data_IF_602706278931
#
_entry.id   IF_602706278931
#
_cell.length_a   1.000
_cell.length_b   1.000
_cell.length_c   1.000
_cell.angle_alpha   90.00
_cell.angle_beta   90.00
_cell.angle_gamma   90.00
#
_symmetry.space_group_name_H-M   'P 1'
#
loop_
_entity.id
_entity.type
_entity.pdbx_description
1 polymer ?
#
# COMPACT_ATOMS: atom_id res chain seq x y z
N UNK A 1 61.28 14.34 -68.87
CA UNK A 1 59.99 13.57 -67.73
C UNK A 1 60.99 12.63 -66.44
N UNK A 2 60.29 13.85 -65.40
CA UNK A 2 60.51 13.06 -64.64
C UNK A 2 59.85 13.99 -63.23
N UNK A 3 59.01 13.30 -62.78
CA UNK A 3 58.72 13.80 -61.56
C UNK A 3 57.85 15.09 -60.64
N UNK A 4 56.34 15.28 -60.93
CA UNK A 4 55.73 16.01 -60.19
C UNK A 4 54.57 15.41 -59.12
N UNK A 5 54.76 14.75 -58.53
CA UNK A 5 53.40 14.16 -57.47
C UNK A 5 54.36 13.84 -56.09
N UNK A 6 54.57 14.77 -55.34
CA UNK A 6 54.62 14.33 -54.01
C UNK A 6 54.63 15.32 -52.53
N UNK A 7 54.22 16.88 -53.15
CA UNK A 7 54.20 17.71 -52.43
C UNK A 7 52.67 17.86 -51.77
N UNK A 8 51.59 17.44 -52.63
CA UNK A 8 50.58 17.66 -52.04
C UNK A 8 49.74 16.73 -51.34
N UNK A 9 49.91 15.62 -51.27
CA UNK A 9 49.53 14.21 -50.20
C UNK A 9 49.77 15.07 -48.51
N UNK A 10 51.07 15.59 -48.51
CA UNK A 10 51.56 16.15 -47.39
C UNK A 10 50.33 17.11 -46.61
N UNK A 11 50.02 18.21 -47.71
CA UNK A 11 49.33 19.29 -47.29
C UNK A 11 48.14 19.25 -46.66
N UNK A 12 47.57 18.03 -47.54
CA UNK A 12 46.34 17.54 -47.18
C UNK A 12 46.46 16.61 -45.63
N UNK A 13 47.13 15.90 -45.09
CA UNK A 13 47.34 15.07 -44.31
C UNK A 13 47.71 15.89 -42.98
N UNK A 14 48.05 17.02 -43.15
CA UNK A 14 48.43 18.11 -41.92
C UNK A 14 47.20 18.77 -41.97
N UNK A 15 46.51 19.27 -42.91
CA UNK A 15 45.29 19.64 -42.42
C UNK A 15 43.90 18.64 -41.92
N UNK A 16 44.18 17.50 -42.37
CA UNK A 16 42.94 17.36 -41.32
C UNK A 16 43.13 16.84 -39.95
N UNK A 17 44.34 16.76 -39.47
CA UNK A 17 44.81 16.20 -38.42
C UNK A 17 44.82 17.75 -37.59
N UNK A 18 44.85 18.86 -37.97
CA UNK A 18 44.60 20.18 -37.08
C UNK A 18 43.19 20.33 -36.92
N UNK A 19 41.91 20.16 -38.12
CA UNK A 19 40.73 20.38 -37.91
C UNK A 19 40.22 18.96 -37.02
N UNK A 20 40.92 17.77 -37.11
CA UNK A 20 40.24 16.81 -35.91
C UNK A 20 40.82 17.15 -34.44
N UNK A 21 42.32 17.87 -34.51
CA UNK A 21 42.59 18.14 -33.15
C UNK A 21 41.72 19.44 -32.46
N UNK A 22 41.38 20.21 -33.51
CA UNK A 22 40.73 21.43 -32.56
C UNK A 22 39.13 20.89 -32.66
N UNK A 23 38.38 20.11 -33.02
CA UNK A 23 37.53 19.45 -32.84
C UNK A 23 37.25 18.55 -31.62
N UNK A 24 38.17 17.71 -31.14
CA UNK A 24 38.57 17.15 -30.17
C UNK A 24 39.03 18.28 -29.20
N UNK A 25 39.61 19.29 -28.94
CA UNK A 25 39.73 20.26 -28.06
C UNK A 25 39.04 21.23 -27.56
N UNK A 26 37.89 21.09 -28.67
CA UNK A 26 36.83 21.77 -28.15
C UNK A 26 35.50 20.78 -27.81
N UNK A 27 35.44 19.88 -27.80
CA UNK A 27 34.71 18.65 -26.99
C UNK A 27 35.08 18.22 -25.92
N UNK A 28 36.44 18.42 -25.42
CA UNK A 28 36.64 18.06 -23.90
C UNK A 28 37.48 19.13 -23.47
N UNK A 29 36.53 20.45 -23.62
CA UNK A 29 36.45 21.44 -22.26
C UNK A 29 35.62 21.05 -21.43
N UNK A 30 36.04 20.69 -20.39
CA UNK A 30 35.11 20.31 -19.12
C UNK A 30 34.52 21.38 -18.73
N UNK A 31 33.26 20.76 -18.95
CA UNK A 31 31.65 21.83 -18.49
C UNK A 31 32.16 22.20 -17.08
N UNK A 32 32.17 23.60 -16.75
CA UNK A 32 32.21 23.97 -15.41
C UNK A 32 31.21 23.49 -14.59
N UNK A 33 31.46 22.78 -13.67
CA UNK A 33 30.63 21.96 -13.12
C UNK A 33 29.62 22.79 -12.76
N UNK A 34 28.23 23.03 -13.40
CA UNK A 34 27.26 23.57 -12.72
C UNK A 34 26.44 23.25 -11.29
N UNK A 35 26.93 24.13 -10.32
CA UNK A 35 26.65 23.94 -9.27
C UNK A 35 25.42 23.40 -9.07
N UNK A 36 24.98 22.12 -8.42
CA UNK A 36 23.48 21.54 -8.51
C UNK A 36 22.94 22.47 -7.69
N UNK A 37 22.07 23.19 -8.76
CA UNK A 37 20.86 24.16 -8.18
C UNK A 37 20.49 23.88 -6.90
N UNK A 38 20.54 25.14 -6.07
CA UNK A 38 20.60 24.50 -3.67
C UNK A 38 19.43 23.73 -4.32
N UNK A 39 19.08 22.66 -4.03
CA UNK A 39 17.52 22.66 -3.48
C UNK A 39 17.36 22.89 -2.00
N UNK A 40 16.42 24.12 -2.64
CA UNK A 40 15.82 24.61 -1.31
C UNK A 40 15.45 23.25 -0.85
N UNK A 41 15.68 22.63 0.48
CA UNK A 41 15.41 22.16 1.11
C UNK A 41 13.89 22.07 1.68
N UNK A 42 12.56 21.85 0.96
CA UNK A 42 11.56 22.08 1.18
C UNK A 42 11.08 22.33 2.24
N UNK A 43 11.11 23.33 2.78
CA UNK A 43 10.63 23.62 4.66
C UNK A 43 9.95 22.44 4.95
N UNK A 44 9.48 22.43 6.32
CA UNK A 44 8.57 21.36 6.70
C UNK A 44 7.03 21.21 6.36
N UNK A 45 6.70 20.40 6.06
CA UNK A 45 4.85 20.08 5.73
C UNK A 45 4.22 21.40 6.28
N UNK A 46 3.55 22.02 5.47
CA UNK A 46 2.54 22.94 5.88
C UNK A 46 0.89 22.58 5.77
N UNK A 47 0.51 22.39 6.53
CA UNK A 47 -0.91 22.15 6.62
C UNK A 47 -1.75 23.46 7.02
N UNK A 48 -0.89 24.63 7.63
CA UNK A 48 -1.64 25.61 8.12
C UNK A 48 -2.04 26.98 7.42
N UNK A 49 -0.94 26.60 6.68
CA UNK A 49 -1.24 27.72 5.39
C UNK A 49 -1.82 27.97 4.36
N UNK A 50 -2.16 28.10 3.11
CA UNK A 50 -3.14 28.55 2.04
C UNK A 50 -2.64 26.82 1.46
N UNK A 51 -3.93 26.42 0.98
CA UNK A 51 -4.04 25.11 0.57
C UNK A 51 -4.42 25.12 -0.73
N UNK A 52 -3.84 24.72 -1.87
CA UNK A 52 -4.43 24.19 -3.27
C UNK A 52 -5.38 22.87 -3.29
N UNK A 53 -6.66 22.65 -3.77
CA UNK A 53 -7.30 21.82 -3.98
C UNK A 53 -7.10 21.42 -5.35
N UNK A 54 -7.02 20.49 -5.84
CA UNK A 54 -6.56 19.55 -7.18
C UNK A 54 -7.66 18.45 -7.29
N UNK A 55 -9.06 18.82 -8.07
CA UNK A 55 -9.43 16.97 -8.98
C UNK A 55 -8.95 16.36 -9.25
N UNK A 56 -9.06 15.38 -9.33
CA UNK A 56 -8.46 14.26 -10.39
C UNK A 56 -9.59 13.42 -10.25
N UNK A 57 -9.44 12.72 -11.59
CA UNK A 57 -10.50 11.72 -12.16
C UNK A 57 -9.65 10.05 -11.67
N UNK A 58 -10.35 8.89 -12.08
CA UNK A 58 -9.89 7.76 -11.79
C UNK A 58 -8.91 7.28 -11.20
N UNK A 59 -10.05 7.20 -10.01
CA UNK A 59 -11.08 7.37 -9.39
C UNK A 59 -10.93 9.03 -8.96
N UNK A 60 -12.68 9.37 -8.63
CA UNK A 60 -12.62 11.37 -8.39
C UNK A 60 -12.28 11.17 -7.04
N UNK A 61 -10.82 12.24 -6.94
CA UNK A 61 -10.34 12.34 -5.82
C UNK A 61 -9.95 13.75 -5.54
N UNK A 62 -9.52 14.46 -4.16
CA UNK A 62 -9.09 15.50 -4.44
C UNK A 62 -7.42 15.72 -3.11
N UNK A 63 -6.83 15.80 -4.31
CA UNK A 63 -5.31 16.01 -3.91
C UNK A 63 -5.22 17.39 -3.46
N UNK A 64 -4.96 17.76 -2.27
CA UNK A 64 -4.19 18.62 -1.38
C UNK A 64 -2.91 19.20 -1.05
N UNK A 65 -2.60 20.65 -1.85
CA UNK A 65 -0.92 20.96 -2.01
C UNK A 65 -1.22 22.33 -0.66
N UNK A 66 0.48 22.33 -0.59
CA UNK A 66 0.61 23.85 0.17
C UNK A 66 1.01 24.69 -0.51
N UNK A 67 1.41 25.88 -0.11
CA UNK A 67 1.19 27.22 -1.05
C UNK A 67 2.99 26.86 -1.96
N UNK A 68 3.50 26.04 -1.12
CA UNK A 68 4.98 25.23 -2.04
C UNK A 68 4.45 24.51 -2.77
N UNK A 69 3.41 24.16 -3.28
CA UNK A 69 2.76 22.95 -4.03
C UNK A 69 3.35 21.21 -3.88
N UNK A 70 3.57 21.01 -2.52
CA UNK A 70 3.31 19.58 -1.91
C UNK A 70 2.39 19.28 -1.84
N UNK A 71 2.38 18.14 -2.38
CA UNK A 71 0.94 17.08 -1.92
C UNK A 71 1.14 16.78 -0.55
N UNK A 72 -0.08 17.12 0.43
CA UNK A 72 -0.33 16.85 1.63
C UNK A 72 -0.54 15.84 2.34
N UNK A 73 -2.23 15.56 0.95
CA UNK A 73 -3.09 14.43 1.34
C UNK A 73 -3.66 14.39 -0.37
N UNK A 74 -4.11 12.74 -0.09
CA UNK A 74 -5.23 12.50 -1.27
C UNK A 74 -6.56 11.99 -0.85
N UNK A 75 -7.41 12.28 -0.94
CA UNK A 75 -8.60 11.89 -0.44
C UNK A 75 -9.57 11.45 -1.71
N UNK A 76 -10.19 10.18 -1.63
CA UNK A 76 -10.70 9.81 -2.65
C UNK A 76 -12.57 9.67 -2.00
N UNK A 77 -13.48 10.06 -3.01
CA UNK A 77 -14.74 10.23 -3.32
C UNK A 77 -15.13 9.03 -2.13
N UNK A 78 -16.23 9.13 -1.27
CA UNK A 78 -17.02 7.64 -0.77
C UNK A 78 -16.18 6.88 0.08
N UNK A 79 -14.60 7.70 0.38
CA UNK A 79 -13.78 6.24 0.75
C UNK A 79 -13.48 7.59 2.08
N UNK A 80 -12.90 6.76 3.18
CA UNK A 80 -12.26 7.29 4.61
C UNK A 80 -10.73 6.83 4.97
N UNK A 81 -10.26 6.24 3.72
CA UNK A 81 -8.76 5.69 3.81
C UNK A 81 -7.99 7.03 2.97
N UNK A 82 -7.35 8.01 3.63
CA UNK A 82 -6.62 9.01 3.07
C UNK A 82 -5.12 9.11 3.28
N UNK A 83 -4.44 8.86 1.84
CA UNK A 83 -3.08 9.14 2.13
C UNK A 83 -2.65 10.59 2.59
N UNK A 84 -1.69 10.23 3.29
CA UNK A 84 -1.00 11.79 3.89
C UNK A 84 0.16 11.37 3.67
N UNK A 85 1.07 12.74 2.88
CA UNK A 85 2.40 12.74 2.71
C UNK A 85 2.98 12.66 3.78
N UNK A 86 4.05 12.21 4.51
CA UNK A 86 4.67 12.05 5.91
C UNK A 86 6.60 11.53 5.99
N UNK A 87 6.71 11.20 6.98
CA UNK A 87 8.63 10.72 6.75
C UNK A 87 8.19 9.35 5.99
N UNK A 88 9.28 9.68 5.17
CA UNK A 88 9.97 7.91 4.58
C UNK A 88 10.04 7.14 5.60
N UNK A 89 9.93 5.94 5.03
CA UNK A 89 9.89 4.30 6.02
C UNK A 89 9.82 3.36 4.69
N UNK A 90 10.67 2.28 5.72
CA UNK A 90 11.02 1.31 5.38
C UNK A 90 10.29 0.15 5.86
N UNK A 91 9.81 -0.67 5.14
CA UNK A 91 8.90 -1.87 5.34
C UNK A 91 9.67 -3.21 5.04
N UNK A 92 10.32 -4.28 6.65
CA UNK A 92 10.84 -5.31 6.39
C UNK A 92 10.52 -6.29 6.56
N UNK A 93 10.80 -7.59 5.86
CA UNK A 93 9.90 -9.01 6.87
C UNK A 93 11.24 -10.14 6.03
N UNK A 94 12.21 -9.69 6.97
CA UNK A 94 13.11 -10.63 6.11
C UNK A 94 13.36 -12.47 6.68
N UNK A 95 12.45 -12.67 7.19
CA UNK A 95 12.09 -13.93 7.12
C UNK A 95 11.42 -14.61 5.94
N UNK A 96 10.65 -13.80 5.33
CA UNK A 96 9.98 -14.53 4.13
C UNK A 96 10.40 -13.85 2.69
N UNK A 97 10.53 -12.52 3.08
CA UNK A 97 11.75 -12.19 1.70
C UNK A 97 11.98 -10.97 1.91
N UNK A 98 13.35 -10.97 0.89
CA UNK A 98 14.16 -9.99 1.29
C UNK A 98 13.88 -8.38 0.59
N UNK A 99 12.79 -8.37 -0.45
CA UNK A 99 12.30 -7.21 -0.57
C UNK A 99 11.80 -6.05 0.36
N UNK A 100 12.14 -5.09 0.04
CA UNK A 100 11.53 -3.85 1.27
C UNK A 100 10.91 -3.02 0.61
N UNK A 101 9.89 -2.29 1.02
CA UNK A 101 8.64 -1.13 0.79
C UNK A 101 9.63 -0.27 1.01
N UNK A 102 9.45 1.47 0.99
CA UNK A 102 9.71 2.47 1.23
C UNK A 102 8.79 3.13 0.63
N UNK A 103 8.12 3.96 1.84
CA UNK A 103 7.27 4.64 1.02
C UNK A 103 6.73 5.85 1.98
N UNK A 104 6.31 7.36 1.38
CA UNK A 104 6.22 8.32 2.47
C UNK A 104 4.19 8.27 2.73
N UNK A 105 3.90 7.29 1.82
CA UNK A 105 2.41 6.91 2.97
C UNK A 105 2.38 6.71 4.16
N UNK A 106 1.66 7.88 4.97
CA UNK A 106 0.91 7.85 5.59
C UNK A 106 -0.72 7.69 5.80
N UNK A 107 -1.25 6.51 6.06
CA UNK A 107 -3.07 5.40 5.92
C UNK A 107 -3.72 6.07 6.52
N UNK A 108 -4.29 6.96 7.06
CA UNK A 108 -5.44 7.49 8.39
C UNK A 108 -6.83 7.76 7.49
N UNK A 109 -7.36 7.44 8.72
CA UNK A 109 -9.60 7.47 8.70
C UNK A 109 -9.83 8.82 8.57
N UNK A 110 -10.43 9.26 7.54
CA UNK A 110 -11.39 10.70 7.58
C UNK A 110 -12.15 10.21 8.71
N UNK A 111 -13.23 11.16 9.73
CA UNK A 111 -14.02 11.18 10.12
C UNK A 111 -15.37 10.22 9.43
N UNK A 112 -15.55 10.86 8.36
CA UNK A 112 -16.72 10.60 7.11
C UNK A 112 -15.41 10.14 5.61
N UNK A 113 -16.74 9.49 4.96
CA UNK A 113 -16.67 9.22 3.76
C UNK A 113 -16.22 10.92 3.02
N UNK A 114 -15.18 11.26 2.05
CA UNK A 114 -14.85 12.24 1.40
C UNK A 114 -15.92 12.47 -0.08
N UNK A 115 -16.21 13.92 -0.04
CA UNK A 115 -16.82 13.88 -0.96
C UNK A 115 -16.99 15.29 -1.72
N UNK A 116 -16.29 15.78 -2.95
CA UNK A 116 -16.24 17.18 -3.50
C UNK A 116 -16.87 17.83 -2.57
N UNK A 117 -16.51 18.89 -2.51
CA UNK A 117 -16.50 20.42 -1.24
C UNK A 117 -16.22 20.06 -0.08
N UNK A 118 -16.01 18.80 0.59
CA UNK A 118 -15.44 18.16 1.72
C UNK A 118 -14.65 18.87 2.47
N UNK A 119 -13.01 19.76 1.68
CA UNK A 119 -12.57 20.73 2.12
C UNK A 119 -13.22 22.09 2.76
N UNK A 120 -14.33 22.53 2.38
CA UNK A 120 -15.12 23.69 3.14
C UNK A 120 -15.55 23.21 4.73
N UNK A 121 -16.01 22.26 4.86
CA UNK A 121 -16.58 21.60 5.91
C UNK A 121 -15.41 22.04 6.84
N UNK A 122 -16.22 21.95 8.41
CA UNK A 122 -15.37 22.67 9.17
C UNK A 122 -14.93 21.47 10.19
N UNK A 123 -14.85 20.49 9.90
CA UNK A 123 -13.81 19.47 10.49
C UNK A 123 -12.79 19.04 9.58
N UNK A 124 -12.70 19.62 8.59
CA UNK A 124 -11.25 19.46 7.46
C UNK A 124 -10.20 20.10 7.90
N UNK A 125 -10.48 21.11 8.36
CA UNK A 125 -8.59 22.12 8.19
C UNK A 125 -8.17 21.38 9.82
N UNK A 126 -9.21 21.65 10.69
CA UNK A 126 -8.22 20.91 12.10
C UNK A 126 -7.92 19.48 11.86
N UNK A 127 -8.63 18.48 11.21
CA UNK A 127 -8.19 17.08 10.87
C UNK A 127 -6.72 17.24 10.47
N UNK A 128 -6.90 17.54 8.86
CA UNK A 128 -5.84 17.87 8.57
C UNK A 128 -4.36 18.28 9.12
N UNK A 129 -4.70 19.08 9.83
CA UNK A 129 -3.45 20.01 10.24
C UNK A 129 -2.83 18.65 11.48
N UNK A 130 -3.73 18.28 12.27
CA UNK A 130 -3.32 17.02 13.06
C UNK A 130 -2.80 15.66 12.26
N UNK A 131 -3.32 15.60 11.05
CA UNK A 131 -3.05 14.25 10.62
C UNK A 131 -1.61 14.16 10.26
N UNK A 132 -1.15 15.46 8.91
CA UNK A 132 -0.22 15.53 9.09
C UNK A 132 1.01 15.33 10.22
N UNK A 133 0.33 16.00 11.37
CA UNK A 133 1.84 15.85 12.46
C UNK A 133 1.74 14.64 13.04
N UNK A 134 0.50 14.13 12.82
CA UNK A 134 0.32 12.92 13.83
C UNK A 134 1.74 11.63 13.51
N UNK A 135 2.47 11.68 14.32
CA UNK A 135 3.19 10.22 14.09
C UNK A 135 3.11 8.96 14.90
N UNK A 136 1.75 9.07 15.09
CA UNK A 136 0.99 7.57 15.50
C UNK A 136 1.37 6.39 14.66
N UNK A 137 1.27 5.47 14.59
CA UNK A 137 1.02 4.66 13.98
C UNK A 137 -0.02 4.19 13.03
N UNK A 138 -0.32 4.63 11.36
CA UNK A 138 -1.04 4.38 10.48
C UNK A 138 -1.56 3.27 9.84
N UNK A 139 -1.94 2.95 9.19
CA UNK A 139 -2.74 1.47 8.80
C UNK A 139 -1.68 0.51 8.65
N UNK A 140 -0.10 1.21 7.64
CA UNK A 140 0.65 0.32 6.73
C UNK A 140 1.63 0.10 8.36
N UNK A 141 1.86 0.78 9.32
CA UNK A 141 2.49 0.57 10.37
C UNK A 141 1.96 -0.68 11.54
N UNK A 142 0.14 -0.63 11.97
CA UNK A 142 0.02 -0.88 12.20
C UNK A 142 -0.20 -2.79 11.59
N UNK A 143 -0.35 -2.60 10.53
CA UNK A 143 -0.26 -3.74 9.83
C UNK A 143 1.42 -4.34 9.99
N UNK A 144 2.04 -4.13 10.31
CA UNK A 144 3.23 -4.65 10.26
C UNK A 144 3.34 -5.17 11.87
N UNK A 145 2.49 -4.75 12.80
CA UNK A 145 2.33 -5.24 14.31
C UNK A 145 1.59 -7.12 14.46
N UNK A 146 1.52 -7.27 13.04
CA UNK A 146 1.04 -8.71 13.61
C UNK A 146 2.02 -9.52 12.28
N UNK A 147 3.03 -9.26 12.10
CA UNK A 147 3.84 -10.20 11.29
C UNK A 147 4.67 -11.23 12.47
N UNK A 148 5.09 -12.33 11.19
CA UNK A 148 6.22 -13.38 12.37
C UNK A 148 7.28 -12.59 13.32
N UNK A 149 7.15 -13.21 14.61
CA UNK A 149 8.10 -12.58 15.68
C UNK A 149 7.42 -10.89 15.86
N UNK A 150 6.86 -10.29 15.72
CA UNK A 150 6.48 -9.24 16.08
C UNK A 150 5.83 -8.90 17.52
N UNK A 151 6.58 -8.16 18.24
CA UNK A 151 6.43 -8.54 19.80
C UNK A 151 5.14 -7.72 20.67
N UNK A 152 4.55 -8.46 21.56
CA UNK A 152 3.37 -8.54 22.00
C UNK A 152 3.02 -7.24 22.63
N UNK A 153 1.72 -6.96 22.53
CA UNK A 153 1.55 -5.77 23.38
C UNK A 153 0.02 -5.47 23.85
N UNK A 154 0.02 -5.37 25.06
CA UNK A 154 -1.22 -5.53 25.75
C UNK A 154 -1.28 -3.96 26.05
N UNK A 155 -2.84 -3.93 26.73
CA UNK A 155 -3.76 -2.86 27.08
C UNK A 155 -3.60 -3.07 28.74
N UNK A 156 -4.16 -2.11 29.43
CA UNK A 156 -4.13 -2.02 30.83
C UNK A 156 -4.44 -2.86 31.34
N UNK A 157 -5.51 -3.73 30.64
CA UNK A 157 -6.15 -5.16 31.19
C UNK A 157 -5.17 -6.64 30.94
N UNK A 158 -4.35 -6.24 30.41
CA UNK A 158 -3.63 -7.56 29.89
C UNK A 158 -4.05 -8.19 28.68
N UNK A 159 -4.86 -7.55 28.14
CA UNK A 159 -5.65 -7.83 26.54
C UNK A 159 -4.37 -7.74 25.67
N UNK A 160 -3.98 -8.78 24.95
CA UNK A 160 -2.83 -8.40 23.92
C UNK A 160 -3.37 -7.97 22.90
N UNK A 161 -3.44 -6.80 21.78
CA UNK A 161 -3.82 -6.16 20.94
C UNK A 161 -2.92 -5.64 19.80
N UNK A 162 -1.65 -6.40 19.82
CA UNK A 162 -0.52 -6.30 18.77
C UNK A 162 0.12 -7.56 19.26
N UNK A 163 0.71 -8.20 18.22
CA UNK A 163 1.92 -9.07 18.35
C UNK A 163 1.93 -10.09 17.43
N UNK A 164 2.51 -11.18 17.08
CA UNK A 164 3.13 -11.97 16.43
C UNK A 164 1.30 -12.80 16.25
N UNK A 165 0.69 -13.13 15.10
CA UNK A 165 -0.46 -13.57 14.31
C UNK A 165 -0.31 -14.64 14.23
N UNK A 166 -1.07 -16.03 14.41
CA UNK A 166 -1.47 -17.37 13.65
C UNK A 166 -2.28 -16.61 12.52
N UNK A 167 -2.52 -17.77 11.83
CA UNK A 167 -3.58 -17.85 10.80
C UNK A 167 -4.88 -18.47 10.88
N UNK A 168 -4.89 -19.53 11.87
CA UNK A 168 -5.39 -20.17 12.66
C UNK A 168 -4.84 -21.68 12.97
N UNK A 169 -5.68 -22.79 13.85
CA UNK A 169 -5.38 -23.50 14.50
C UNK A 169 -5.41 -24.65 13.16
N UNK A 170 -3.96 -25.43 13.80
CA UNK A 170 -3.86 -26.73 13.01
C UNK A 170 -5.18 -27.50 12.20
N UNK A 171 -5.35 -27.80 10.94
CA UNK A 171 -6.56 -28.42 10.36
C UNK A 171 -6.63 -29.27 10.01
N UNK A 172 -6.55 -31.06 10.47
CA UNK A 172 -6.02 -32.07 9.87
C UNK A 172 -7.36 -32.59 8.42
N UNK A 173 -7.98 -31.76 8.40
CA UNK A 173 -9.23 -31.93 7.05
C UNK A 173 -9.13 -30.90 6.15
N UNK A 174 -8.20 -29.80 6.27
CA UNK A 174 -7.95 -28.77 5.77
C UNK A 174 -7.16 -29.09 4.74
N UNK A 175 -7.39 -28.52 3.23
CA UNK A 175 -6.33 -28.69 2.32
C UNK A 175 -5.40 -28.03 2.22
N UNK A 176 -5.31 -27.10 2.84
CA UNK A 176 -4.47 -26.03 3.21
C UNK A 176 -3.48 -25.90 4.55
N UNK A 177 -4.28 -26.49 5.00
CA UNK A 177 -3.61 -27.02 6.82
C UNK A 177 -3.79 -26.62 7.72
N UNK A 178 -4.64 -25.05 7.54
CA UNK A 178 -4.91 -24.62 9.27
C UNK A 178 -6.69 -23.94 8.51
N UNK A 179 -7.36 -24.05 9.20
CA UNK A 179 -8.29 -23.25 9.81
C UNK A 179 -8.81 -21.88 9.68
N UNK A 180 -9.43 -21.68 8.59
CA UNK A 180 -10.01 -20.31 8.02
C UNK A 180 -10.70 -19.81 9.93
N UNK A 181 -11.47 -18.82 9.72
CA UNK A 181 -12.54 -17.88 10.98
C UNK A 181 -12.01 -17.44 11.86
N UNK A 182 -11.00 -16.96 11.64
CA UNK A 182 -10.26 -16.25 12.69
C UNK A 182 -10.16 -14.51 12.70
N UNK A 183 -10.93 -13.64 13.54
CA UNK A 183 -11.29 -12.04 13.27
C UNK A 183 -10.17 -11.98 14.45
N UNK A 184 -10.37 -10.42 14.47
CA UNK A 184 -9.94 -9.44 15.80
C UNK A 184 -10.47 -9.63 17.21
N UNK A 185 -11.61 -10.23 17.10
CA UNK A 185 -11.74 -10.83 18.35
C UNK A 185 -11.24 -12.09 19.12
N UNK A 186 -11.09 -13.12 18.00
CA UNK A 186 -10.16 -14.27 18.39
C UNK A 186 -9.06 -14.02 18.60
N UNK A 187 -8.00 -13.14 18.21
CA UNK A 187 -6.73 -12.67 18.18
C UNK A 187 -6.77 -11.99 19.65
N UNK A 188 -7.60 -11.73 19.98
CA UNK A 188 -7.40 -10.88 21.32
C UNK A 188 -8.23 -11.63 22.41
N UNK A 189 -8.96 -12.59 22.02
CA UNK A 189 -10.06 -13.38 23.44
C UNK A 189 -10.67 -12.59 23.81
N UNK A 190 -11.59 -11.74 23.18
CA UNK A 190 -12.35 -10.84 23.80
C UNK A 190 -13.56 -10.98 22.97
N UNK A 191 -14.63 -11.29 23.77
CA UNK A 191 -16.10 -10.83 23.59
C UNK A 191 -16.95 -9.97 22.36
N UNK A 192 -17.36 -9.71 21.23
CA UNK A 192 -17.42 -8.48 20.26
C UNK A 192 -18.99 -8.51 19.93
N UNK A 193 -19.36 -7.29 20.24
CA UNK A 193 -21.02 -6.89 20.19
C UNK A 193 -21.01 -6.06 18.74
N UNK A 194 -21.23 -6.68 17.90
CA UNK A 194 -20.81 -5.36 16.60
C UNK A 194 -22.37 -4.82 16.28
N UNK A 195 -22.70 -3.47 15.46
CA UNK A 195 -23.74 -2.30 15.70
C UNK A 195 -24.78 -3.18 15.14
N UNK A 196 -24.39 -4.17 14.08
CA UNK A 196 -25.70 -4.97 12.96
C UNK A 196 -26.34 -6.41 14.27
N UNK A 197 -25.84 -5.78 15.91
CA UNK A 197 -27.24 -7.12 16.45
C UNK A 197 -26.16 -8.44 16.34
N UNK A 198 -25.13 -8.83 15.70
CA UNK A 198 -24.62 -9.74 15.90
C UNK A 198 -23.78 -9.88 17.24
N UNK A 199 -23.90 -10.86 17.87
CA UNK A 199 -22.82 -10.90 18.91
C UNK A 199 -21.80 -12.07 18.84
N UNK A 200 -20.59 -11.82 19.16
CA UNK A 200 -19.17 -13.09 19.11
C UNK A 200 -18.78 -12.90 20.24
N UNK A 201 -18.31 -14.46 20.48
CA UNK A 201 -17.38 -14.78 21.65
C UNK A 201 -16.10 -15.46 20.54
N UNK A 202 -14.93 -15.01 21.18
CA UNK A 202 -13.72 -15.77 20.77
C UNK A 202 -13.71 -16.90 20.83
N UNK A 203 -13.23 -17.88 20.05
CA UNK A 203 -12.64 -19.59 20.01
C UNK A 203 -11.46 -19.19 20.36
N UNK A 204 -11.49 -20.58 21.68
CA UNK A 204 -10.04 -20.34 22.76
C UNK A 204 -8.88 -20.96 21.48
N UNK A 205 -9.61 -22.32 20.53
CA UNK A 205 -8.81 -23.10 19.27
C UNK A 205 -7.82 -21.64 18.68
N UNK A 206 -8.55 -20.68 18.09
CA UNK A 206 -8.28 -19.51 17.37
C UNK A 206 -7.80 -18.28 18.15
N UNK A 207 -7.06 -18.42 19.28
CA UNK A 207 -6.43 -17.46 20.28
C UNK A 207 -5.05 -17.04 19.49
N UNK A 208 -4.98 -15.51 19.58
CA UNK A 208 -3.79 -14.88 18.64
C UNK A 208 -3.34 -15.07 17.15
N UNK A 209 -4.97 -15.90 16.47
CA UNK A 209 -4.82 -15.92 15.20
C UNK A 209 -5.83 -14.72 14.10
N UNK A 210 -5.73 -14.65 13.39
CA UNK A 210 -6.20 -13.91 12.39
C UNK A 210 -6.33 -14.11 10.83
N UNK A 211 -7.36 -15.05 10.11
CA UNK A 211 -7.58 -14.93 8.43
C UNK A 211 -7.20 -13.65 7.49
N UNK A 212 -7.30 -14.13 6.46
CA UNK A 212 -6.96 -12.41 5.40
C UNK A 212 -7.78 -11.65 5.93
N UNK A 213 -9.45 -11.77 5.89
CA UNK A 213 -10.39 -10.57 6.88
C UNK A 213 -10.50 -10.39 7.39
N UNK A 214 -10.19 -11.10 8.60
CA UNK A 214 -10.01 -10.89 10.35
C UNK A 214 -8.00 -9.67 10.38
N UNK A 215 -7.74 -10.47 9.77
CA UNK A 215 -6.38 -8.97 9.63
C UNK A 215 -6.93 -7.71 9.31
N UNK A 216 -7.77 -7.45 7.86
CA UNK A 216 -8.17 -6.52 7.45
C UNK A 216 -9.11 -5.61 8.72
N UNK A 217 -9.76 -6.38 8.97
CA UNK A 217 -10.77 -6.28 10.64
C UNK A 217 -10.20 -5.68 11.54
N UNK A 218 -8.98 -6.41 11.89
CA UNK A 218 -7.87 -5.98 12.89
C UNK A 218 -7.31 -4.50 12.60
N UNK A 219 -6.24 -4.23 11.70
CA UNK A 219 -6.20 -3.40 10.80
C UNK A 219 -6.97 -1.58 11.02
N UNK A 220 -7.91 -2.05 10.11
CA UNK A 220 -8.76 -0.97 9.65
C UNK A 220 -9.90 -0.56 11.02
N UNK A 221 -10.45 -2.20 11.18
CA UNK A 221 -11.60 -1.76 12.49
C UNK A 221 -11.32 -1.75 13.81
N UNK A 222 -10.50 -2.88 13.85
CA UNK A 222 -10.29 -2.73 15.62
C UNK A 222 -9.08 -1.44 15.72
N UNK A 223 -8.44 -1.65 15.17
CA UNK A 223 -7.09 -0.25 15.93
C UNK A 223 -7.14 0.63 15.19
N UNK A 224 -7.84 1.14 13.86
CA UNK A 224 -8.32 2.36 13.38
C UNK A 224 -9.30 2.10 13.73
N UNK A 225 -10.09 2.00 14.02
CA UNK A 225 -11.61 2.55 14.37
C UNK A 225 -12.63 2.73 13.23
N UNK A 226 -12.42 2.23 12.18
CA UNK A 226 -13.11 1.96 10.92
C UNK A 226 -14.51 1.24 11.42
N UNK A 227 -15.60 1.43 11.57
CA UNK A 227 -16.82 0.55 11.54
C UNK A 227 -17.17 -1.19 11.15
N UNK A 228 -17.34 -1.85 11.70
CA UNK A 228 -17.58 -3.24 11.14
C UNK A 228 -18.99 -3.67 11.87
N UNK A 229 -18.98 -4.78 10.67
CA UNK A 229 -20.26 -5.48 10.32
C UNK A 229 -20.11 -6.61 10.69
N UNK A 230 -20.90 -7.35 11.67
CA UNK A 230 -20.67 -8.98 11.98
C UNK A 230 -21.19 -10.08 11.07
N UNK A 231 -22.35 -9.52 10.06
CA UNK A 231 -22.96 -10.03 9.23
C UNK A 231 -22.01 -10.14 7.88
N UNK A 232 -22.16 -10.48 6.58
CA UNK A 232 -21.85 -10.55 5.34
C UNK A 232 -23.05 -9.60 4.56
N UNK A 233 -23.56 -8.44 5.16
CA UNK A 233 -24.46 -7.24 4.38
C UNK A 233 -24.00 -5.90 3.98
N UNK A 234 -24.61 -5.59 3.14
CA UNK A 234 -24.43 -3.94 2.62
C UNK A 234 -24.39 -3.12 3.90
N UNK A 235 -23.42 -2.12 4.52
CA UNK A 235 -23.47 -0.82 5.33
C UNK A 235 -22.47 -0.09 5.54
N UNK A 236 -22.40 0.41 6.23
CA UNK A 236 -21.86 1.77 6.55
C UNK A 236 -19.89 0.88 7.23
N UNK A 237 -19.89 -0.23 7.55
CA UNK A 237 -18.66 -0.94 8.36
C UNK A 237 -17.95 -1.84 7.21
N UNK A 238 -17.06 -2.66 7.44
CA UNK A 238 -16.81 -4.05 6.86
C UNK A 238 -17.23 -4.72 7.01
N UNK A 239 -17.87 -5.92 5.82
CA UNK A 239 -18.45 -7.01 6.20
C UNK A 239 -16.77 -8.05 6.70
N UNK A 240 -17.42 -9.68 7.35
CA UNK A 240 -16.90 -10.62 7.60
C UNK A 240 -16.07 -10.73 6.85
N UNK A 241 -16.51 -11.04 5.36
CA UNK A 241 -15.72 -12.05 4.36
C UNK A 241 -15.14 -10.97 3.54
N UNK A 242 -14.31 -12.11 3.20
CA UNK A 242 -13.21 -11.07 1.59
C UNK A 242 -14.33 -10.96 0.50
N UNK A 243 -15.13 -12.21 0.11
CA UNK A 243 -16.14 -11.79 -1.20
C UNK A 243 -17.03 -10.33 -0.88
N UNK A 244 -17.36 -10.45 0.75
CA UNK A 244 -18.55 -9.91 1.00
C UNK A 244 -17.66 -8.37 1.22
N UNK A 245 -17.04 -7.89 1.55
CA UNK A 245 -15.87 -7.00 1.51
C UNK A 245 -15.71 -6.08 -0.04
N UNK A 246 -15.20 -7.21 -0.92
CA UNK A 246 -15.22 -6.24 -2.04
C UNK A 246 -16.61 -6.25 -2.80
N UNK A 247 -17.64 -6.90 -2.79
CA UNK A 247 -18.27 -6.55 -3.45
C UNK A 247 -19.62 -5.70 -2.72
N UNK A 248 -20.28 -5.79 -1.26
CA UNK A 248 -21.10 -4.71 -0.26
C UNK A 248 -20.06 -4.14 0.46
N UNK A 249 -18.98 -3.47 0.60
CA UNK A 249 -18.27 -3.11 1.58
C UNK A 249 -18.50 -1.53 0.88
N UNK A 250 -17.79 -1.01 2.12
CA UNK A 250 -18.02 1.36 2.20
C UNK A 250 -16.91 1.37 1.25
N UNK A 251 -17.12 2.70 0.44
CA UNK A 251 -15.41 3.16 -0.39
C UNK A 251 -16.30 3.36 -1.76
N UNK A 252 -14.71 3.34 -2.42
CA UNK A 252 -14.98 3.56 -3.84
C UNK A 252 -14.35 1.82 -4.64
N UNK A 253 -15.09 1.05 -5.33
CA UNK A 253 -14.51 0.63 -6.25
C UNK A 253 -13.48 1.07 -7.16
N UNK A 254 -12.14 0.31 -7.07
CA UNK A 254 -11.26 0.81 -8.18
C UNK A 254 -10.74 0.03 -9.13
N UNK A 255 -11.11 -1.29 -8.94
CA UNK A 255 -10.78 -2.14 -9.59
C UNK A 255 -11.94 -3.48 -10.17
N UNK A 256 -12.93 -3.35 -11.19
CA UNK A 256 -14.10 -3.76 -11.05
C UNK A 256 -13.79 -5.54 -11.05
N UNK A 257 -14.42 -6.71 -10.63
CA UNK A 257 -14.31 -8.07 -10.88
C UNK A 257 -14.56 -8.14 -12.61
N UNK A 258 -14.13 -8.68 -12.98
CA UNK A 258 -14.05 -8.82 -14.44
C UNK A 258 -14.04 -10.18 -14.53
N UNK A 259 -13.68 -10.99 -13.46
CA UNK A 259 -13.82 -12.38 -14.02
C UNK A 259 -12.46 -12.50 -14.27
N UNK A 260 -11.64 -11.30 -14.74
CA UNK A 260 -9.87 -12.16 -15.12
C UNK A 260 -9.32 -11.18 -13.92
N UNK A 261 -8.07 -11.35 -14.11
CA UNK A 261 -6.90 -10.87 -13.41
C UNK A 261 -6.96 -9.48 -13.68
N UNK A 262 -6.93 -8.36 -12.88
CA UNK A 262 -6.35 -7.16 -12.68
C UNK A 262 -5.47 -6.79 -12.69
N UNK A 263 -5.02 -5.98 -13.54
CA UNK A 263 -4.02 -4.73 -14.29
C UNK A 263 -3.94 -3.47 -13.81
N UNK A 264 -5.36 -2.87 -13.84
CA UNK A 264 -5.07 -1.60 -13.29
C UNK A 264 -4.49 -0.87 -12.40
N UNK A 265 -2.88 -1.11 -11.72
CA UNK A 265 -2.44 -1.19 -10.67
C UNK A 265 -2.16 0.34 -10.47
N UNK A 266 -2.23 1.73 -11.36
CA UNK A 266 -2.02 2.64 -11.42
C UNK A 266 -3.35 3.45 -10.64
N UNK A 267 -4.59 2.01 -10.77
CA UNK A 267 -5.89 3.01 -10.11
C UNK A 267 -5.32 2.66 -7.91
N UNK A 268 -4.41 2.04 -8.12
CA UNK A 268 -4.14 1.61 -6.38
C UNK A 268 -3.18 2.79 -5.81
N UNK A 269 -3.30 2.54 -4.46
CA UNK A 269 -2.84 3.32 -3.49
C UNK A 269 -2.45 2.83 -2.33
N UNK A 270 -1.28 2.58 -1.25
CA UNK A 270 -1.08 2.30 -0.37
C UNK A 270 -2.61 1.96 0.83
N UNK A 271 -2.66 1.07 1.44
CA UNK A 271 -3.54 0.73 1.90
C UNK A 271 -4.89 0.30 1.34
N UNK A 272 -4.80 0.62 0.14
CA UNK A 272 -6.11 -0.16 -0.75
C UNK A 272 -6.57 -1.74 -0.33
N UNK A 273 -7.58 -1.75 -0.29
CA UNK A 273 -8.18 -3.43 -0.28
C UNK A 273 -8.01 -4.07 -1.54
N UNK A 274 -6.84 -5.01 -1.59
CA UNK A 274 -7.19 -6.33 -2.56
C UNK A 274 -7.40 -7.63 -2.39
N UNK A 275 -8.09 -7.89 -3.48
CA UNK A 275 -9.14 -9.27 -3.58
C UNK A 275 -8.73 -10.19 -4.11
N UNK A 276 -8.51 -11.62 -4.13
CA UNK A 276 -8.25 -12.60 -4.77
C UNK A 276 -8.83 -13.89 -4.89
N UNK A 277 -8.48 -14.81 -5.99
CA UNK A 277 -9.30 -16.14 -5.86
C UNK A 277 -8.10 -16.86 -5.37
N UNK A 278 -8.79 -17.87 -4.60
CA UNK A 278 -7.91 -18.95 -4.00
C UNK A 278 -8.22 -20.51 -4.51
N UNK A 279 -7.38 -21.31 -4.38
CA UNK A 279 -7.17 -22.95 -4.51
C UNK A 279 -6.46 -23.47 -5.55
N UNK A 280 -6.84 -24.54 -6.08
CA UNK A 280 -5.53 -25.13 -6.90
C UNK A 280 -6.24 -24.47 -8.45
N UNK A 281 -7.03 -23.81 -8.75
CA UNK A 281 -7.37 -23.09 -10.21
C UNK A 281 -7.57 -21.53 -9.69
N UNK A 282 -7.65 -21.11 -10.48
CA UNK A 282 -7.40 -19.35 -10.51
C UNK A 282 -9.14 -19.41 -10.70
N UNK A 283 -9.95 -18.79 -10.33
CA UNK A 283 -11.44 -18.86 -10.99
C UNK A 283 -11.74 -17.12 -10.44
N UNK A 284 -13.38 -16.92 -10.83
CA UNK A 284 -14.05 -15.91 -10.72
C UNK A 284 -14.36 -15.18 -9.08
N UNK A 285 -14.46 -16.34 -8.01
CA UNK A 285 -14.96 -16.31 -7.07
C UNK A 285 -13.66 -15.51 -6.08
N UNK A 286 -13.64 -14.82 -5.44
CA UNK A 286 -13.61 -13.88 -4.48
C UNK A 286 -13.34 -14.78 -3.25
N UNK A 287 -11.83 -15.38 -2.63
CA UNK A 287 -11.76 -16.10 -1.49
C UNK A 287 -10.41 -15.56 -0.76
N UNK A 288 -9.78 -14.89 -1.15
CA UNK A 288 -8.78 -14.11 -0.38
C UNK A 288 -8.72 -12.56 -0.11
N UNK A 289 -8.06 -11.84 0.73
CA UNK A 289 -7.48 -10.86 0.64
C UNK A 289 -6.91 -10.02 1.20
N UNK A 290 -6.05 -8.79 1.22
CA UNK A 290 -5.26 -8.24 1.68
C UNK A 290 -5.28 -7.07 1.56
N UNK A 291 -3.81 -6.22 2.11
CA UNK A 291 -3.48 -4.41 1.90
C UNK A 291 -2.55 -4.04 1.15
N UNK A 292 -2.60 -3.77 -0.27
CA UNK A 292 -1.76 -3.14 -0.82
C UNK A 292 -0.68 -2.12 -0.46
N UNK A 293 0.12 -2.45 -0.08
CA UNK A 293 1.53 -1.89 0.59
C UNK A 293 2.07 -0.68 -0.24
N UNK A 294 2.73 -0.47 -1.57
CA UNK A 294 3.30 0.39 -2.21
C UNK A 294 4.14 -0.61 -3.17
N UNK A 295 4.80 -0.06 -3.75
CA UNK A 295 5.28 -0.86 -4.34
C UNK A 295 7.00 -0.96 -4.09
N UNK A 296 7.22 -2.41 -3.99
CA UNK A 296 9.18 -2.86 -3.58
C UNK A 296 10.64 -2.37 -4.27
N UNK A 297 11.38 -2.34 -3.94
CA UNK A 297 13.10 -2.07 -4.14
C UNK A 297 13.28 -2.79 -5.45
N UNK A 298 12.28 -3.48 -6.06
CA UNK A 298 12.53 -4.23 -7.27
C UNK A 298 11.55 -3.21 -8.41
N UNK A 299 10.58 -2.64 -7.80
CA UNK A 299 9.78 -2.02 -8.95
C UNK A 299 8.48 -2.78 -8.90
N UNK A 300 8.04 -4.04 -7.84
CA UNK A 300 6.99 -4.70 -7.82
C UNK A 300 5.74 -4.12 -7.00
N UNK A 301 4.62 -4.23 -7.23
CA UNK A 301 3.35 -4.00 -6.76
C UNK A 301 2.93 -4.98 -6.01
N UNK A 302 3.45 -4.47 -4.00
CA UNK A 302 3.40 -5.97 -3.20
C UNK A 302 1.86 -5.48 -2.19
N UNK A 303 1.93 -6.84 -1.56
CA UNK A 303 0.51 -6.65 -1.02
C UNK A 303 1.04 -6.93 0.27
N UNK A 304 0.20 -6.98 1.25
CA UNK A 304 0.35 -7.68 3.11
C UNK A 304 -1.13 -8.66 3.06
N UNK A 305 -0.98 -9.70 3.25
CA UNK A 305 -2.25 -10.73 3.87
C UNK A 305 -1.78 -11.79 4.66
N UNK A 306 -3.01 -12.10 5.35
CA UNK A 306 -2.62 -13.61 6.01
C UNK A 306 -3.00 -14.67 5.36
N UNK A 307 -1.68 -15.67 5.41
CA UNK A 307 -1.89 -16.73 4.74
C UNK A 307 -1.40 -18.29 5.60
N UNK A 308 -2.34 -19.22 5.69
CA UNK A 308 -1.99 -20.11 5.69
C UNK A 308 -0.48 -20.78 5.58
N UNK A 309 -0.06 -20.89 4.87
CA UNK A 309 1.52 -21.47 4.33
C UNK A 309 2.42 -20.84 5.40
N UNK A 310 2.14 -19.29 5.63
CA UNK A 310 3.29 -18.50 6.63
C UNK A 310 2.93 -18.33 7.99
N UNK A 311 1.55 -19.27 8.39
CA UNK A 311 0.88 -18.99 9.44
C UNK A 311 0.85 -17.29 9.80
N UNK A 312 0.06 -16.65 8.88
CA UNK A 312 -0.19 -15.25 9.56
C UNK A 312 -0.22 -14.00 8.61
N UNK A 313 -0.35 -13.10 9.12
CA UNK A 313 0.24 -11.59 8.03
C UNK A 313 1.56 -11.82 7.67
N UNK A 314 1.89 -11.68 6.45
CA UNK A 314 3.27 -11.51 5.72
C UNK A 314 2.86 -11.11 4.35
N UNK A 315 4.08 -9.90 4.40
CA UNK A 315 4.48 -9.13 2.70
C UNK A 315 5.56 -10.40 1.73
N UNK A 316 5.82 -11.24 2.32
CA UNK A 316 6.82 -11.95 1.84
C UNK A 316 6.43 -13.17 1.10
N UNK A 317 7.41 -13.90 0.35
CA UNK A 317 7.21 -14.82 -0.64
C UNK A 317 6.93 -16.02 -0.62
N UNK A 318 6.79 -16.48 0.26
CA UNK A 318 6.69 -17.75 1.55
C UNK A 318 4.69 -18.24 0.84
N UNK A 319 4.58 -19.39 0.32
CA UNK A 319 3.26 -19.41 -0.35
C UNK A 319 2.55 -18.77 -1.40
N UNK A 320 3.83 -18.25 -2.15
CA UNK A 320 3.61 -17.76 -3.42
C UNK A 320 3.76 -15.66 -2.85
N UNK A 321 4.86 -15.44 -3.84
CA UNK A 321 5.27 -14.27 -4.26
C UNK A 321 4.33 -13.13 -3.63
N UNK A 322 4.58 -12.11 -2.98
CA UNK A 322 3.20 -11.00 -2.78
C UNK A 322 3.00 -9.75 -3.44
N UNK A 323 3.23 -10.02 -4.84
CA UNK A 323 2.71 -9.44 -5.77
C UNK A 323 1.78 -9.41 -6.49
N UNK A 324 1.44 -8.13 -7.31
CA UNK A 324 0.06 -7.89 -7.81
C UNK A 324 0.50 -8.05 -8.93
N UNK A 325 1.86 -7.64 -9.53
CA UNK A 325 2.00 -8.07 -11.14
C UNK A 325 3.11 -9.13 -11.13
N UNK A 326 3.59 -9.08 -12.54
CA UNK A 326 4.22 -10.46 -12.72
C UNK A 326 3.47 -11.99 -13.19
N UNK A 327 4.75 -13.20 -13.16
CA UNK A 327 3.90 -14.32 -13.57
C UNK A 327 3.53 -15.05 -12.02
N UNK A 328 3.53 -14.50 -10.82
CA UNK A 328 3.32 -15.18 -10.03
C UNK A 328 1.60 -15.80 -9.23
N UNK A 329 1.89 -16.82 -8.41
CA UNK A 329 0.46 -17.52 -7.83
C UNK A 329 -0.84 -16.54 -7.66
N UNK A 330 -0.07 -15.20 -6.48
CA UNK A 330 -1.10 -14.06 -6.27
C UNK A 330 -1.62 -13.24 -7.50
N UNK A 331 -0.53 -12.75 -8.40
CA UNK A 331 -0.54 -12.01 -9.25
C UNK A 331 -1.63 -12.31 -10.85
N UNK A 332 -1.35 -13.79 -10.43
CA UNK A 332 -2.40 -14.14 -11.58
C UNK A 332 -3.89 -14.61 -11.01
N UNK A 333 -4.21 -14.20 -9.65
CA UNK A 333 -5.06 -14.12 -8.60
C UNK A 333 -6.22 -13.15 -8.42
N UNK A 334 -5.53 -12.01 -8.50
CA UNK A 334 -5.67 -10.82 -8.43
C UNK A 334 -7.14 -10.08 -9.31
N UNK A 335 -8.44 -9.83 -8.52
CA UNK A 335 -9.50 -10.04 -9.41
C UNK A 335 -10.21 -8.31 -9.07
N UNK A 336 -9.96 -7.83 -7.94
CA UNK A 336 -10.74 -6.08 -7.57
C UNK A 336 -9.62 -5.67 -6.72
N UNK A 337 -9.60 -4.31 -6.57
CA UNK A 337 -9.94 -3.35 -5.28
C UNK A 337 -10.76 -2.69 -5.13
N UNK A 338 -10.79 -2.10 -3.29
CA UNK A 338 -11.49 -1.23 -2.93
C UNK A 338 -10.45 0.04 -2.57
N UNK A 339 -10.85 0.97 -1.81
CA UNK A 339 -10.42 2.15 -0.99
C UNK A 339 -11.74 2.29 -0.20
N UNK A 340 -11.48 2.64 1.37
CA UNK A 340 -12.69 2.16 2.12
C UNK A 340 -12.72 3.33 2.86
#
# INVERSE_FOLDING_TARGET
MASKSSNWIWAALVAVVVVAGVMVAVALRPSAPVAPAAIETAGPADPSGELTYTRLDRPARTQVQDAAGRVLAMFTDKSRTVRISGPERTFREPRFTQATVTTDAWIRLAPKPWAEGAEQAAWFRPWLTKQVQDTSPDALAIAMDYLDGAPARKDAKGVQYAGDASFGPLAPNDPDGRAENSDFYDYMGVSWDFPDGKHERPDKAHLRSLDCSGFIRMVYGYRMKYPLLGKNIKGPGLPRRAYAMAELGPGTLLIPNTSKPARDYDLLQEGDLVFFSHGEEAGPTIQHSGIFIGVDDSGHHRFMSSRVKADGPTFGDFGGESLLDGPSYWSNRFLTARRI
#
